data_IF_495134984484
#
_entry.id   IF_495134984484
#
_cell.length_a   1.000
_cell.length_b   1.000
_cell.length_c   1.000
_cell.angle_alpha   90.00
_cell.angle_beta   90.00
_cell.angle_gamma   90.00
#
_symmetry.space_group_name_H-M   'P 1'
#
loop_
_entity.id
_entity.type
_entity.pdbx_description
1 polymer ?
#
# COMPACT_ATOMS: atom_id res chain seq x y z
N UNK A 1 -44.50 20.29 -6.05
CA UNK A 1 -43.05 21.13 -6.46
C UNK A 1 -42.52 21.67 -4.78
N UNK A 2 -41.42 20.80 -4.84
CA UNK A 2 -40.14 20.99 -4.04
C UNK A 2 -39.08 21.23 -4.36
N UNK A 3 -38.81 22.77 -3.67
CA UNK A 3 -37.50 23.21 -4.24
C UNK A 3 -36.05 22.67 -4.42
N UNK A 4 -35.31 22.63 -5.14
CA UNK A 4 -34.12 21.87 -5.40
C UNK A 4 -32.50 22.76 -3.75
N UNK A 5 -32.82 21.38 -3.13
CA UNK A 5 -31.77 21.55 -2.33
C UNK A 5 -30.20 22.08 -2.72
N UNK A 6 -29.61 23.43 -2.51
CA UNK A 6 -28.39 23.95 -3.08
C UNK A 6 -27.61 22.49 -2.33
N UNK A 7 -27.02 22.05 -2.69
CA UNK A 7 -25.59 21.44 -2.55
C UNK A 7 -24.35 22.50 -2.37
N UNK A 8 -24.12 22.26 -1.15
CA UNK A 8 -22.99 22.99 -1.47
C UNK A 8 -21.33 22.84 -1.98
N UNK A 9 -20.52 23.95 -2.26
CA UNK A 9 -19.61 24.06 -3.36
C UNK A 9 -18.43 22.70 -2.73
N UNK A 10 -18.47 22.00 -4.33
CA UNK A 10 -17.59 21.26 -4.33
C UNK A 10 -15.65 21.90 -4.35
N UNK A 11 -15.52 21.40 -3.16
CA UNK A 11 -13.96 21.35 -2.69
C UNK A 11 -13.37 19.89 -4.45
N UNK A 12 -13.10 20.47 -5.26
CA UNK A 12 -12.85 19.49 -6.01
C UNK A 12 -11.26 20.34 -6.24
N UNK A 13 -9.91 18.78 -5.74
CA UNK A 13 -8.67 19.21 -6.00
C UNK A 13 -8.58 18.58 -7.27
N UNK A 14 -9.24 19.29 -8.83
CA UNK A 14 -9.13 19.32 -9.91
C UNK A 14 -7.28 18.94 -9.74
N UNK A 15 -6.59 17.87 -9.93
CA UNK A 15 -5.83 17.06 -10.91
C UNK A 15 -6.10 17.36 -12.55
N UNK A 16 -4.85 17.54 -13.01
CA UNK A 16 -4.94 18.01 -14.82
C UNK A 16 -5.14 16.42 -15.25
N UNK A 17 -5.25 15.49 -14.17
CA UNK A 17 -4.72 13.83 -14.98
C UNK A 17 -6.32 12.65 -14.78
N UNK A 18 -7.45 13.31 -14.80
CA UNK A 18 -8.41 12.49 -14.39
C UNK A 18 -8.67 12.26 -13.15
N UNK A 19 -10.21 11.39 -13.00
CA UNK A 19 -9.82 10.59 -11.33
C UNK A 19 -8.95 9.91 -11.55
N UNK A 20 -8.78 9.00 -10.19
CA UNK A 20 -8.31 8.05 -9.19
C UNK A 20 -8.96 6.63 -9.82
N UNK A 21 -10.14 6.83 -10.16
CA UNK A 21 -10.76 5.66 -10.96
C UNK A 21 -10.75 5.55 -12.13
N UNK A 22 -10.65 6.93 -12.93
CA UNK A 22 -10.36 6.56 -14.06
C UNK A 22 -8.87 6.33 -14.74
N UNK A 23 -8.32 6.71 -13.68
CA UNK A 23 -6.87 6.27 -13.97
C UNK A 23 -6.26 4.84 -13.25
N UNK A 24 -6.81 4.59 -12.32
CA UNK A 24 -6.85 2.93 -12.16
C UNK A 24 -7.53 2.42 -13.33
N UNK A 25 -8.58 2.38 -13.57
CA UNK A 25 -9.21 1.29 -14.97
C UNK A 25 -8.24 1.92 -16.25
N UNK A 26 -8.06 2.66 -16.20
CA UNK A 26 -7.16 3.21 -17.36
C UNK A 26 -5.48 2.70 -16.96
N UNK A 27 -5.23 1.88 -16.03
CA UNK A 27 -3.60 1.49 -15.48
C UNK A 27 -2.87 2.28 -15.61
N UNK A 28 -3.17 3.73 -15.40
CA UNK A 28 -2.28 4.76 -15.77
C UNK A 28 -1.87 5.80 -14.57
N UNK A 29 -1.65 4.94 -13.22
CA UNK A 29 -1.33 5.42 -12.05
C UNK A 29 0.08 5.43 -12.15
N UNK A 30 0.69 6.96 -12.61
CA UNK A 30 1.99 7.18 -12.83
C UNK A 30 2.75 7.40 -11.45
N UNK A 31 4.42 7.22 -11.46
CA UNK A 31 4.91 7.71 -10.11
C UNK A 31 5.24 9.06 -10.07
N UNK A 32 5.25 9.76 -8.79
CA UNK A 32 4.89 10.97 -8.74
C UNK A 32 6.65 11.14 -8.42
N UNK A 33 8.08 12.29 -9.35
CA UNK A 33 9.07 12.23 -8.76
C UNK A 33 9.49 13.15 -7.71
N UNK A 34 8.29 14.24 -7.79
CA UNK A 34 8.83 15.18 -6.61
C UNK A 34 7.50 15.67 -5.89
N UNK A 35 7.09 15.45 -4.42
CA UNK A 35 6.39 16.01 -3.83
C UNK A 35 6.72 16.33 -2.62
N UNK A 36 5.82 17.50 -2.10
CA UNK A 36 5.89 17.85 -0.74
C UNK A 36 5.56 16.67 0.13
N UNK A 37 5.95 15.99 1.52
CA UNK A 37 5.51 14.86 2.11
C UNK A 37 4.17 15.21 2.46
N UNK A 38 3.34 14.08 2.14
CA UNK A 38 1.93 14.16 2.27
C UNK A 38 1.65 14.29 3.64
N UNK A 39 0.31 14.65 4.02
CA UNK A 39 -0.19 14.85 5.23
C UNK A 39 -0.59 12.96 5.82
N UNK A 40 -0.63 12.85 6.85
CA UNK A 40 -1.84 11.26 6.96
C UNK A 40 -2.73 11.38 6.10
N UNK A 41 -2.62 9.82 5.74
CA UNK A 41 -3.90 9.71 5.27
C UNK A 41 -5.25 9.72 6.15
N UNK A 42 -6.41 10.01 5.73
CA UNK A 42 -7.45 9.94 6.43
C UNK A 42 -8.52 8.90 5.61
N UNK A 43 -9.11 7.94 6.41
CA UNK A 43 -10.50 7.41 6.02
C UNK A 43 -11.27 7.39 6.51
N UNK A 44 -13.08 7.29 5.65
CA UNK A 44 -13.65 7.58 6.13
C UNK A 44 -14.32 6.62 7.28
N UNK A 45 -14.71 6.98 8.67
CA UNK A 45 -15.38 6.53 9.55
C UNK A 45 -15.97 5.30 10.04
N UNK A 46 -16.14 4.58 8.51
CA UNK A 46 -16.73 3.20 9.08
C UNK A 46 -15.91 2.21 8.92
N UNK A 47 -14.77 2.88 8.45
CA UNK A 47 -13.65 1.80 9.00
C UNK A 47 -12.56 2.06 10.37
N UNK A 48 -13.40 2.45 11.12
CA UNK A 48 -12.89 3.22 12.32
C UNK A 48 -13.13 1.47 13.21
N UNK A 49 -11.95 1.34 14.17
CA UNK A 49 -12.12 0.08 14.87
C UNK A 49 -11.09 -0.76 14.22
N UNK A 50 -10.93 -2.39 14.74
CA UNK A 50 -10.33 -3.15 14.17
C UNK A 50 -10.78 -4.52 13.85
N UNK A 51 -10.41 -4.83 12.57
CA UNK A 51 -10.49 -5.97 11.70
C UNK A 51 -10.01 -6.94 11.64
N UNK A 52 -10.45 -8.11 11.63
CA UNK A 52 -10.16 -9.51 11.14
C UNK A 52 -10.17 -9.17 9.50
N UNK A 53 -9.00 -9.51 8.66
CA UNK A 53 -8.52 -9.51 7.34
C UNK A 53 -8.04 -10.54 6.66
N UNK A 54 -9.27 -10.92 5.89
CA UNK A 54 -8.57 -12.29 4.77
C UNK A 54 -8.24 -11.73 3.62
N UNK A 55 -6.99 -11.82 3.21
CA UNK A 55 -6.08 -11.51 2.16
C UNK A 55 -6.22 -12.77 0.93
N UNK A 56 -6.48 -12.70 -0.26
CA UNK A 56 -6.34 -13.13 -1.12
C UNK A 56 -5.58 -12.35 -2.49
N UNK A 57 -4.78 -12.84 -2.96
CA UNK A 57 -3.85 -12.22 -4.50
C UNK A 57 -4.74 -12.78 -5.50
N UNK A 58 -5.26 -11.80 -6.50
CA UNK A 58 -6.08 -11.95 -7.34
C UNK A 58 -5.31 -12.18 -8.47
N UNK A 59 -3.50 -11.96 -8.75
CA UNK A 59 -2.90 -11.95 -9.84
C UNK A 59 -2.14 -10.70 -10.16
N UNK A 60 -1.38 -10.92 -11.08
CA UNK A 60 -0.70 -9.94 -11.79
C UNK A 60 -0.61 -9.87 -13.25
N UNK A 61 -0.28 -8.23 -13.29
CA UNK A 61 -0.20 -7.91 -15.11
C UNK A 61 1.20 -7.17 -15.19
N UNK A 62 2.08 -7.79 -16.49
CA UNK A 62 3.23 -6.98 -17.03
C UNK A 62 2.92 -6.14 -17.75
N UNK A 63 3.04 -4.59 -17.56
CA UNK A 63 2.87 -3.33 -18.46
C UNK A 63 3.89 -3.05 -19.25
N UNK A 64 4.87 -3.71 -19.03
CA UNK A 64 6.43 -3.66 -19.85
C UNK A 64 5.82 -3.52 -21.36
N UNK A 65 5.23 -4.56 -22.19
CA UNK A 65 5.45 -4.44 -23.32
C UNK A 65 4.49 -3.24 -24.18
N UNK A 66 3.69 -2.65 -23.17
CA UNK A 66 2.61 -1.50 -23.70
C UNK A 66 3.59 -0.07 -23.79
N UNK A 67 4.19 0.19 -22.94
CA UNK A 67 5.35 1.63 -22.86
C UNK A 67 6.29 2.00 -24.14
N UNK A 68 6.46 1.10 -25.42
CA UNK A 68 7.17 1.45 -26.06
C UNK A 68 8.52 1.01 -26.38
N UNK A 69 8.77 0.36 -25.06
CA UNK A 69 10.31 0.06 -24.96
C UNK A 69 10.65 -1.75 -25.15
N UNK A 70 11.90 -1.61 -25.38
CA UNK A 70 12.20 -3.50 -25.40
C UNK A 70 12.18 -3.81 -24.32
N UNK A 71 12.06 -3.72 -22.96
CA UNK A 71 11.56 -4.42 -21.95
C UNK A 71 11.37 -5.82 -21.91
N UNK A 72 12.16 -6.77 -21.77
CA UNK A 72 11.44 -8.09 -21.72
C UNK A 72 11.17 -8.39 -20.55
N UNK A 73 9.96 -9.49 -20.99
CA UNK A 73 9.54 -10.10 -19.48
C UNK A 73 9.91 -10.62 -18.47
N UNK A 74 11.14 -11.22 -19.01
CA UNK A 74 12.60 -12.27 -18.12
C UNK A 74 13.56 -10.76 -17.71
N UNK A 75 13.64 -9.93 -18.35
CA UNK A 75 14.21 -8.44 -17.47
C UNK A 75 13.68 -7.79 -16.11
N UNK A 76 12.21 -7.79 -16.23
CA UNK A 76 11.58 -7.16 -15.32
C UNK A 76 11.34 -8.34 -14.40
N UNK A 77 10.91 -9.56 -14.66
CA UNK A 77 11.03 -10.32 -13.45
C UNK A 77 12.17 -10.45 -12.39
N UNK A 78 13.21 -10.77 -13.02
CA UNK A 78 14.58 -11.02 -12.85
C UNK A 78 15.32 -9.66 -11.78
N UNK A 79 14.95 -8.72 -12.12
CA UNK A 79 15.11 -7.46 -11.89
C UNK A 79 14.88 -7.02 -10.28
N UNK A 80 15.84 -7.35 -8.99
CA UNK A 80 15.17 -7.14 -7.71
C UNK A 80 14.90 -5.97 -7.64
N UNK A 81 15.24 -4.82 -8.01
CA UNK A 81 14.56 -3.33 -7.56
C UNK A 81 13.54 -3.28 -8.23
N UNK A 82 12.56 -4.09 -9.38
CA UNK A 82 11.04 -4.06 -9.54
C UNK A 82 10.17 -4.78 -8.53
N UNK A 83 9.53 -3.80 -8.09
CA UNK A 83 9.22 -4.32 -6.38
C UNK A 83 8.07 -5.37 -7.23
N UNK A 84 7.49 -6.58 -6.29
CA UNK A 84 7.13 -7.70 -6.07
C UNK A 84 7.18 -8.98 -6.92
N UNK A 85 8.41 -8.82 -7.26
CA UNK A 85 9.03 -9.99 -7.76
C UNK A 85 10.17 -11.56 -6.60
N UNK A 86 9.88 -10.42 -5.68
CA UNK A 86 10.81 -10.60 -4.97
C UNK A 86 10.25 -10.48 -3.16
N UNK A 87 10.32 -11.49 -2.71
CA UNK A 87 10.19 -11.35 -0.64
C UNK A 87 10.86 -10.28 -0.21
N UNK A 88 9.55 -9.45 0.15
CA UNK A 88 9.94 -7.94 0.99
C UNK A 88 10.44 -7.11 0.32
N UNK A 89 9.98 -6.95 -1.21
CA UNK A 89 10.08 -5.85 -2.42
C UNK A 89 8.98 -4.92 -1.76
N UNK A 90 7.99 -5.36 -1.02
CA UNK A 90 6.73 -4.40 -0.98
C UNK A 90 6.09 -4.81 0.09
N UNK A 91 6.61 -4.38 1.42
CA UNK A 91 6.17 -4.16 2.79
C UNK A 91 4.73 -4.46 3.40
N UNK A 92 4.01 -4.43 2.80
CA UNK A 92 2.41 -4.18 2.64
C UNK A 92 1.87 -5.58 2.60
N UNK A 93 2.62 -6.38 1.36
CA UNK A 93 2.90 -7.40 0.58
C UNK A 93 4.16 -8.08 0.25
N UNK A 94 4.48 -8.47 1.64
CA UNK A 94 6.06 -9.30 2.13
C UNK A 94 6.69 -10.16 0.82
N UNK A 95 5.62 -11.40 0.65
CA UNK A 95 5.58 -11.97 -0.11
C UNK A 95 4.07 -12.46 -1.27
N UNK A 96 4.29 -11.32 -1.95
CA UNK A 96 3.04 -10.70 -2.84
C UNK A 96 2.48 -11.72 -3.63
N UNK A 97 3.09 -12.62 -4.32
CA UNK A 97 2.08 -13.66 -4.65
C UNK A 97 1.76 -14.80 -3.73
N UNK A 98 1.34 -15.11 -2.73
CA UNK A 98 1.15 -15.92 -2.14
C UNK A 98 0.12 -15.39 -0.93
N UNK A 99 -0.70 -16.39 -0.17
CA UNK A 99 -1.58 -16.19 0.47
C UNK A 99 -1.22 -15.59 2.13
N UNK A 100 -1.54 -14.99 2.37
CA UNK A 100 -0.86 -14.84 4.11
C UNK A 100 -1.71 -16.35 4.27
N UNK A 101 -0.52 -17.15 5.28
CA UNK A 101 -1.24 -18.56 5.97
C UNK A 101 -2.19 -18.31 7.17
N UNK A 102 -2.70 -17.01 8.12
CA UNK A 102 -3.14 -16.36 8.32
C UNK A 102 -4.25 -15.42 8.16
N UNK A 103 -5.45 -15.10 8.71
CA UNK A 103 -6.13 -13.72 8.85
C UNK A 103 -5.40 -13.32 9.77
N UNK A 104 -5.21 -11.59 9.42
CA UNK A 104 -4.17 -10.70 10.35
C UNK A 104 -5.35 -9.81 10.59
N UNK A 105 -4.86 -8.50 11.21
CA UNK A 105 -5.71 -7.90 11.99
C UNK A 105 -5.36 -6.17 11.20
N UNK A 106 -6.11 -5.67 10.97
CA UNK A 106 -5.96 -4.26 10.69
C UNK A 106 -6.59 -2.83 11.38
N UNK A 107 -6.09 -2.20 11.88
CA UNK A 107 -7.00 -1.15 12.88
C UNK A 107 -6.41 0.28 11.99
N UNK A 108 -8.21 0.84 12.71
CA UNK A 108 -7.76 2.11 12.31
C UNK A 108 -8.44 3.17 13.60
N UNK A 109 -7.91 4.11 13.90
CA UNK A 109 -8.45 4.47 14.95
C UNK A 109 -8.78 6.13 14.27
N UNK A 110 -9.58 7.08 16.18
CA UNK A 110 -10.11 8.28 15.89
C UNK A 110 -8.52 9.06 15.31
N UNK A 111 -9.15 10.17 14.32
CA UNK A 111 -7.96 11.12 13.64
C UNK A 111 -7.88 12.43 14.78
N UNK A 112 -6.81 12.05 15.32
CA UNK A 112 -6.08 13.63 16.27
C UNK A 112 -6.17 14.89 16.16
N UNK A 113 -7.74 15.09 16.16
CA UNK A 113 -7.84 16.73 16.28
C UNK A 113 -8.93 17.26 15.18
N UNK A 114 -9.29 15.84 14.35
CA UNK A 114 -10.50 15.88 13.73
C UNK A 114 -11.94 15.94 14.36
N UNK A 115 -12.17 17.04 14.63
CA UNK A 115 -13.31 18.08 15.44
C UNK A 115 -15.01 17.54 14.64
N UNK A 116 -14.66 17.14 13.25
CA UNK A 116 -15.90 16.69 12.43
C UNK A 116 -16.55 15.10 13.16
N UNK A 117 -15.71 14.55 13.23
CA UNK A 117 -15.93 12.92 13.86
C UNK A 117 -15.58 12.03 12.13
N UNK A 118 -15.87 12.68 11.55
CA UNK A 118 -15.75 12.13 9.75
C UNK A 118 -14.80 11.21 9.52
N UNK A 119 -13.40 11.14 10.27
CA UNK A 119 -12.35 10.65 9.67
C UNK A 119 -11.80 9.56 10.92
N UNK A 120 -11.27 8.80 10.30
CA UNK A 120 -10.30 7.92 10.98
C UNK A 120 -8.35 7.50 10.28
N UNK A 121 -8.16 7.33 10.72
CA UNK A 121 -6.42 7.23 10.31
C UNK A 121 -6.24 5.48 11.02
N UNK A 122 -5.53 5.05 9.95
CA UNK A 122 -4.26 3.87 9.93
C UNK A 122 -3.43 3.72 11.47
N UNK A 123 -3.42 2.98 11.87
CA UNK A 123 -2.56 2.33 12.70
C UNK A 123 -1.66 2.28 12.55
N UNK A 124 -0.56 2.71 11.46
CA UNK A 124 0.34 1.56 10.80
C UNK A 124 1.53 0.59 11.63
N UNK A 125 1.64 0.79 12.66
CA UNK A 125 2.63 0.50 13.79
C UNK A 125 2.10 -1.07 13.93
N UNK A 126 0.70 -0.98 13.91
CA UNK A 126 -0.36 -2.27 14.49
C UNK A 126 -0.02 -2.93 13.10
N UNK A 127 -1.17 -2.40 12.18
CA UNK A 127 -0.88 -2.79 10.97
C UNK A 127 0.29 -3.57 10.28
N UNK A 128 1.12 -3.05 9.91
CA UNK A 128 2.57 -3.34 9.49
C UNK A 128 2.91 -4.51 10.15
N UNK A 129 2.72 -4.87 11.86
CA UNK A 129 3.86 -5.71 12.42
C UNK A 129 2.72 -7.28 12.39
N UNK A 130 1.16 -6.60 12.07
CA UNK A 130 -0.04 -7.95 12.26
C UNK A 130 0.05 -8.76 10.68
N UNK A 131 0.35 -7.94 9.72
CA UNK A 131 0.74 -7.93 7.86
C UNK A 131 1.87 -9.09 7.70
N UNK A 132 3.12 -8.47 8.75
CA UNK A 132 4.52 -8.98 8.03
C UNK A 132 4.82 -10.16 8.95
N UNK A 133 4.04 -10.23 10.12
CA UNK A 133 4.02 -11.52 10.77
C UNK A 133 3.62 -12.34 10.10
N UNK A 134 1.79 -12.05 9.97
CA UNK A 134 0.84 -13.30 9.49
C UNK A 134 1.89 -13.68 7.40
N UNK A 135 2.27 -12.94 6.78
CA UNK A 135 3.30 -13.35 5.62
C UNK A 135 4.36 -13.74 5.58
N UNK A 136 5.01 -13.61 6.53
CA UNK A 136 6.62 -14.31 6.83
C UNK A 136 6.66 -14.84 7.59
N UNK A 137 5.65 -15.72 8.64
CA UNK A 137 6.04 -16.85 9.69
C UNK A 137 5.65 -17.92 8.76
N UNK A 138 6.86 -18.61 9.08
CA UNK A 138 7.33 -19.84 8.23
C UNK A 138 7.51 -20.41 6.94
N UNK A 139 8.06 -19.07 6.71
CA UNK A 139 8.42 -18.57 5.16
C UNK A 139 9.87 -20.15 5.07
N UNK A 140 10.97 -19.59 5.99
CA UNK A 140 11.88 -20.51 6.81
C UNK A 140 11.59 -21.99 7.83
N UNK A 141 11.20 -23.07 6.93
CA UNK A 141 10.74 -24.19 7.63
C UNK A 141 12.09 -24.73 8.84
N UNK A 142 13.15 -23.91 9.08
CA UNK A 142 13.70 -24.46 9.99
C UNK A 142 14.02 -23.27 11.21
N UNK A 143 12.97 -22.03 11.17
CA UNK A 143 13.49 -20.88 12.18
C UNK A 143 12.00 -21.06 13.06
N UNK A 144 12.17 -20.92 14.04
CA UNK A 144 11.25 -20.76 14.81
C UNK A 144 9.32 -19.74 14.73
N UNK A 145 8.41 -19.89 14.88
CA UNK A 145 7.48 -19.30 14.67
C UNK A 145 6.69 -18.18 15.09
N UNK A 146 8.16 -17.61 16.02
CA UNK A 146 8.09 -16.47 16.66
C UNK A 146 7.84 -15.60 16.11
N UNK A 147 7.39 -14.57 16.12
CA UNK A 147 6.76 -13.07 15.22
C UNK A 147 8.17 -12.64 14.52
N UNK A 148 8.39 -12.35 13.64
CA UNK A 148 8.92 -11.69 12.17
C UNK A 148 9.42 -10.37 12.72
N UNK A 149 8.72 -9.38 12.74
CA UNK A 149 8.81 -7.85 13.12
C UNK A 149 9.28 -7.78 14.94
N UNK A 150 10.14 -7.20 14.78
CA UNK A 150 10.89 -6.86 16.06
C UNK A 150 10.55 -5.65 16.78
N UNK A 151 10.55 -4.42 15.81
CA UNK A 151 9.85 -2.63 16.39
C UNK A 151 9.57 -2.45 15.03
N UNK A 152 8.72 -1.35 15.37
CA UNK A 152 8.50 -0.68 14.48
C UNK A 152 8.11 0.84 15.05
N UNK A 153 8.94 1.81 14.21
CA UNK A 153 8.87 3.04 14.72
C UNK A 153 8.39 3.95 13.49
N UNK A 154 7.10 4.87 13.89
CA UNK A 154 5.92 5.99 13.30
C UNK A 154 5.72 6.70 14.29
N UNK A 155 5.32 8.13 13.75
CA UNK A 155 5.08 9.16 14.62
C UNK A 155 3.74 9.95 13.56
N UNK A 156 2.49 9.35 13.22
CA UNK A 156 1.83 9.65 12.47
C UNK A 156 1.56 11.37 12.53
N UNK A 157 1.97 11.92 13.90
CA UNK A 157 1.83 13.35 14.10
C UNK A 157 2.31 14.36 13.68
N UNK A 158 4.15 13.63 13.94
CA UNK A 158 5.38 14.63 13.66
C UNK A 158 6.07 14.24 12.60
N UNK A 159 5.70 12.50 11.57
CA UNK A 159 6.32 12.12 10.71
C UNK A 159 5.76 11.29 10.05
N UNK A 160 4.45 12.01 9.05
CA UNK A 160 3.62 10.63 8.57
C UNK A 160 4.12 10.16 7.78
N UNK A 161 5.33 10.27 7.39
CA UNK A 161 6.16 10.33 5.66
C UNK A 161 7.01 8.72 6.05
N UNK A 162 7.09 8.73 7.44
CA UNK A 162 8.75 7.88 7.51
C UNK A 162 7.96 6.73 8.63
N UNK A 163 7.88 5.37 8.02
CA UNK A 163 8.17 4.42 8.68
C UNK A 163 9.62 3.87 9.28
N UNK A 164 9.98 3.23 9.90
CA UNK A 164 11.32 2.10 10.43
C UNK A 164 10.71 0.73 10.69
N UNK A 165 11.07 -0.04 10.21
CA UNK A 165 10.67 -1.24 10.75
C UNK A 165 11.93 -2.27 10.95
N UNK A 166 11.86 -2.80 12.15
CA UNK A 166 13.00 -3.48 12.13
C UNK A 166 12.29 -5.26 12.13
N UNK A 167 13.16 -5.89 11.52
CA UNK A 167 12.96 -7.24 11.15
C UNK A 167 14.31 -8.03 12.65
N UNK A 168 13.66 -9.06 12.49
CA UNK A 168 14.23 -9.89 14.32
C UNK A 168 15.98 -10.55 12.83
N UNK A 169 16.87 -10.56 13.87
CA UNK A 169 18.17 -10.88 13.06
C UNK A 169 17.96 -12.38 12.07
N UNK A 170 18.05 -12.50 11.12
CA UNK A 170 18.02 -13.70 10.13
C UNK A 170 16.27 -14.35 9.84
N UNK A 171 15.44 -13.87 10.57
CA UNK A 171 13.97 -14.02 10.61
C UNK A 171 13.63 -14.33 8.96
N UNK A 172 14.05 -13.49 7.68
CA UNK A 172 14.40 -13.26 6.71
C UNK A 172 15.47 -13.21 5.96
N UNK A 173 15.96 -13.42 4.58
CA UNK A 173 17.61 -13.13 4.02
C UNK A 173 17.66 -12.26 3.37
N UNK A 174 16.23 -11.34 2.97
CA UNK A 174 16.09 -10.17 2.18
C UNK A 174 16.56 -8.74 2.98
N UNK A 175 16.30 -8.89 4.12
CA UNK A 175 16.28 -7.65 5.02
C UNK A 175 16.42 -7.65 6.26
N UNK A 176 16.89 -6.79 7.33
CA UNK A 176 16.84 -6.89 8.91
C UNK A 176 16.40 -5.73 9.31
N UNK A 177 16.37 -4.57 8.50
CA UNK A 177 15.53 -3.16 7.90
C UNK A 177 14.96 -2.81 6.74
N UNK A 178 13.68 -2.13 7.29
CA UNK A 178 12.69 -1.84 6.09
C UNK A 178 12.30 -0.16 6.12
N UNK A 179 12.94 0.58 5.70
CA UNK A 179 12.78 1.73 5.62
C UNK A 179 11.24 2.57 4.69
N UNK A 180 10.28 2.88 4.77
CA UNK A 180 9.29 3.53 4.42
C UNK A 180 9.18 4.57 4.23
N UNK A 181 9.08 5.29 2.67
CA UNK A 181 8.61 6.72 3.02
C UNK A 181 7.77 7.10 1.84
N UNK A 182 6.58 7.55 2.51
CA UNK A 182 5.28 7.98 1.56
C UNK A 182 5.55 9.57 0.78
N UNK A 183 5.70 9.62 -0.42
CA UNK A 183 6.16 10.29 -1.47
C UNK A 183 4.36 10.72 -1.85
N UNK A 184 3.92 10.14 -1.86
CA UNK A 184 2.51 11.13 -1.91
C UNK A 184 1.03 10.20 -1.88
N UNK A 185 -0.09 10.83 -1.02
CA UNK A 185 -1.47 10.50 -0.85
C UNK A 185 -2.06 11.30 -1.64
N UNK A 186 -3.28 10.52 -2.21
CA UNK A 186 -4.41 10.96 -2.91
C UNK A 186 -5.71 10.27 -2.09
N UNK A 187 -6.66 10.74 -2.17
CA UNK A 187 -8.33 9.84 -1.44
C UNK A 187 -9.13 10.74 -2.77
N UNK A 188 -9.66 9.98 -3.42
CA UNK A 188 -11.26 10.06 -3.89
C UNK A 188 -12.49 9.20 -3.10
N UNK A 189 -13.30 10.78 -2.77
CA UNK A 189 -14.73 10.00 -2.48
C UNK A 189 -15.70 9.77 -3.42
N UNK A 190 -16.74 8.52 -2.76
CA UNK A 190 -17.27 7.66 -3.68
C UNK A 190 -18.53 8.75 -4.36
N UNK A 191 -19.12 8.90 -5.31
CA UNK A 191 -20.23 9.96 -5.88
C UNK A 191 -21.70 10.01 -4.92
N UNK A 192 -21.92 8.20 -5.36
CA UNK A 192 -22.87 7.95 -4.62
C UNK A 192 -22.77 7.14 -2.96
N UNK A 193 -23.80 7.13 -1.98
CA UNK A 193 -23.45 6.20 -1.40
C UNK A 193 -22.92 4.90 -0.67
N UNK A 194 -22.92 4.21 -2.23
CA UNK A 194 -22.44 2.76 -1.90
C UNK A 194 -21.41 2.56 -3.44
N UNK A 195 -20.77 3.68 -3.41
CA UNK A 195 -19.24 3.68 -4.13
C UNK A 195 -18.13 3.14 -3.51
N UNK A 196 -17.19 2.65 -4.06
CA UNK A 196 -15.60 2.57 -3.76
C UNK A 196 -15.15 4.48 -3.41
N UNK A 197 -14.72 4.36 -1.94
CA UNK A 197 -13.88 5.01 -1.52
C UNK A 197 -12.49 4.36 -1.75
N UNK A 198 -11.81 5.58 -2.59
CA UNK A 198 -10.16 5.51 -3.00
C UNK A 198 -9.12 5.81 -2.53
N UNK A 199 -8.10 5.66 -1.95
CA UNK A 199 -6.87 5.92 -1.77
C UNK A 199 -5.56 5.25 -2.22
N UNK A 200 -5.15 6.42 -3.02
CA UNK A 200 -3.66 6.09 -3.58
C UNK A 200 -2.88 6.39 -2.90
N UNK A 201 -1.50 5.71 -2.34
CA UNK A 201 -0.13 6.07 -1.60
C UNK A 201 1.09 5.37 -2.56
N UNK A 202 1.66 6.36 -2.57
CA UNK A 202 3.09 6.34 -3.40
C UNK A 202 4.00 5.59 -2.27
N UNK A 203 4.75 5.05 -2.27
CA UNK A 203 6.22 4.59 -1.15
C UNK A 203 7.43 4.49 -2.66
N UNK A 204 7.91 5.08 -1.37
CA UNK A 204 9.71 4.51 -2.23
C UNK A 204 9.63 3.64 -0.69
N UNK A 205 10.52 2.46 -0.92
CA UNK A 205 10.56 1.30 0.24
C UNK A 205 12.25 0.93 0.21
N UNK A 206 13.31 1.42 1.18
CA UNK A 206 14.51 0.64 1.31
C UNK A 206 15.02 -0.16 2.15
N UNK A 207 15.19 -1.31 1.41
CA UNK A 207 15.31 -2.41 2.36
C UNK A 207 17.19 -2.62 3.06
N UNK A 208 17.06 -2.72 3.86
CA UNK A 208 18.63 -2.75 4.25
C UNK A 208 18.75 -4.28 4.95
N UNK A 209 19.58 -5.09 4.35
CA UNK A 209 20.27 -6.35 5.22
C UNK A 209 22.22 -6.01 5.33
N UNK A 210 22.17 -6.73 6.51
CA UNK A 210 23.51 -6.64 6.99
C UNK A 210 23.70 -8.01 6.57
N UNK A 211 25.30 -8.00 5.76
CA UNK A 211 25.34 -9.13 5.29
C UNK A 211 26.10 -9.27 6.38
N UNK A 212 26.39 -10.43 7.10
CA UNK A 212 27.21 -11.74 7.45
C UNK A 212 28.47 -11.60 7.18
N UNK A 213 29.01 -11.65 6.05
CA UNK A 213 30.04 -11.27 5.09
C UNK A 213 30.54 -9.36 5.25
N UNK A 214 31.27 -9.62 6.61
CA UNK A 214 31.96 -8.00 6.08
C UNK A 214 33.01 -7.45 4.99
N UNK A 215 31.63 -6.01 4.74
CA UNK A 215 32.07 -5.16 3.33
C UNK A 215 31.23 -5.01 2.61
N UNK A 216 29.83 -5.97 2.43
CA UNK A 216 28.54 -4.92 1.42
C UNK A 216 27.34 -5.61 2.32
N UNK A 217 26.69 -4.41 2.62
CA UNK A 217 25.36 -3.70 3.43
C UNK A 217 24.76 -3.98 1.51
N UNK A 218 23.69 -5.12 2.29
CA UNK A 218 22.78 -5.23 0.76
C UNK A 218 21.77 -3.87 0.69
N UNK A 219 21.77 -3.13 -0.42
CA UNK A 219 20.65 -2.04 0.25
C UNK A 219 19.85 -1.79 -1.27
N UNK A 220 18.25 -2.28 -1.11
CA UNK A 220 17.84 -2.49 -2.38
C UNK A 220 16.45 -1.60 -1.81
N UNK A 221 16.50 -0.51 -3.11
CA UNK A 221 15.16 0.53 -3.07
C UNK A 221 14.57 0.67 -4.40
N UNK A 222 13.08 0.29 -4.12
CA UNK A 222 12.28 -0.27 -4.94
C UNK A 222 10.58 0.97 -4.74
N UNK A 223 10.49 1.36 -5.55
CA UNK A 223 8.90 2.37 -5.82
C UNK A 223 7.84 2.09 -6.42
N UNK A 224 6.90 1.88 -5.43
CA UNK A 224 5.70 0.92 -5.61
C UNK A 224 4.37 2.32 -5.39
N UNK A 225 3.17 2.28 -6.07
CA UNK A 225 2.14 2.83 -5.34
C UNK A 225 1.10 1.75 -5.02
N UNK A 226 0.46 2.33 -3.82
CA UNK A 226 -1.06 1.53 -3.53
C UNK A 226 -2.37 2.36 -4.21
N UNK A 227 -3.15 1.08 -4.73
CA UNK A 227 -4.12 1.86 -5.11
C UNK A 227 -5.27 1.04 -3.91
N UNK A 228 -6.14 1.49 -2.99
CA UNK A 228 -6.53 0.64 -1.96
C UNK A 228 -8.10 1.46 -2.32
N UNK A 229 -9.22 0.45 -2.46
CA UNK A 229 -10.80 0.45 -2.73
C UNK A 229 -11.24 0.01 -1.67
N UNK A 230 -12.00 0.85 -0.74
CA UNK A 230 -13.26 0.01 0.39
C UNK A 230 -14.58 0.67 0.35
N UNK A 231 -15.63 -0.24 0.26
CA UNK A 231 -16.65 -0.35 0.11
C UNK A 231 -17.46 -1.15 1.22
N UNK A 232 -18.37 -0.57 2.31
CA UNK A 232 -18.99 -1.33 3.29
C UNK A 232 -20.02 -2.49 2.59
N UNK A 233 -20.72 -3.60 3.50
CA UNK A 233 -20.91 -4.20 2.33
C UNK A 233 -22.52 -4.39 2.72
N UNK A 234 -23.64 -4.00 3.95
CA UNK A 234 -24.22 -3.18 4.24
C UNK A 234 -24.22 -2.53 5.95
N UNK A 235 -25.13 -1.79 6.19
CA UNK A 235 -25.12 -1.18 7.31
C UNK A 235 -24.29 0.53 7.24
N UNK A 236 -24.80 1.28 6.52
CA UNK A 236 -24.23 2.40 5.90
C UNK A 236 -25.28 3.89 6.40
N UNK A 237 -25.54 3.49 8.17
CA UNK A 237 -26.20 5.06 8.23
C UNK A 237 -25.27 5.58 9.14
N UNK A 238 -25.50 6.45 9.61
CA UNK A 238 -24.65 7.06 10.98
C UNK A 238 -24.70 6.66 12.54
N UNK A 239 -25.62 5.96 12.34
CA UNK A 239 -25.92 4.99 13.70
C UNK A 239 -25.74 3.73 13.78
N UNK A 240 -25.45 2.67 12.47
CA UNK A 240 -25.16 1.27 12.47
C UNK A 240 -23.72 1.26 11.66
N UNK A 241 -22.64 1.44 12.73
CA UNK A 241 -21.09 1.17 11.88
C UNK A 241 -21.38 -0.13 11.06
N UNK A 242 -20.75 -0.90 9.99
CA UNK A 242 -20.65 -1.99 9.28
C UNK A 242 -19.94 -2.60 9.50
N UNK A 243 -20.54 -4.12 9.65
CA UNK A 243 -19.70 -5.40 10.02
C UNK A 243 -18.44 -5.64 9.38
N UNK A 244 -18.91 -5.56 8.02
CA UNK A 244 -18.26 -6.24 6.62
C UNK A 244 -17.50 -4.72 5.69
N UNK A 245 -16.30 -5.26 5.71
CA UNK A 245 -16.05 -4.26 4.29
C UNK A 245 -15.65 -4.82 3.27
N UNK A 246 -16.17 -4.71 2.05
CA UNK A 246 -15.20 -4.88 0.52
C UNK A 246 -13.68 -4.41 0.48
N UNK A 247 -12.61 -5.02 0.42
CA UNK A 247 -11.82 -4.32 -0.14
C UNK A 247 -10.80 -5.01 -1.03
N UNK A 248 -9.80 -3.86 -1.81
CA UNK A 248 -9.06 -4.47 -3.23
C UNK A 248 -7.85 -3.45 -2.76
N UNK A 249 -6.66 -3.74 -3.17
CA UNK A 249 -5.58 -3.17 -3.26
C UNK A 249 -4.95 -3.29 -4.87
N UNK A 250 -4.41 -2.89 -5.55
CA UNK A 250 -3.59 -2.88 -6.75
C UNK A 250 -2.38 -1.91 -6.45
N UNK A 251 -1.28 -2.60 -6.86
CA UNK A 251 0.09 -2.35 -6.65
C UNK A 251 0.68 -1.60 -7.47
N UNK A 252 1.00 -0.75 -7.82
CA UNK A 252 1.87 -0.74 -9.33
C UNK A 252 3.11 -0.54 -8.65
N UNK A 253 3.81 -1.24 -9.60
CA UNK A 253 5.42 -1.31 -9.15
C UNK A 253 6.09 0.40 -10.65
N UNK A 254 7.07 0.34 -9.96
CA UNK A 254 7.72 0.92 -10.95
C UNK A 254 9.15 0.91 -10.94
N UNK A 255 9.70 1.51 -12.26
CA UNK A 255 11.85 1.48 -12.20
C UNK A 255 11.97 2.25 -10.94
N UNK A 256 13.20 2.52 -10.79
CA UNK A 256 14.34 2.99 -10.09
C UNK A 256 15.27 3.57 -11.06
N UNK A 257 14.95 5.13 -11.11
CA UNK A 257 16.20 6.09 -11.99
C UNK A 257 17.64 5.87 -11.35
N UNK A 258 17.86 5.66 -10.29
CA UNK A 258 19.37 5.25 -9.91
C UNK A 258 19.82 3.93 -9.76
N UNK A 259 19.24 2.84 -9.90
CA UNK A 259 19.82 1.88 -9.91
C UNK A 259 19.27 0.34 -10.99
N UNK A 260 18.33 1.07 -11.91
CA UNK A 260 18.09 0.36 -13.26
C UNK A 260 17.94 1.36 -14.42
N UNK A 261 18.71 2.43 -14.60
CA UNK A 261 18.29 3.43 -15.63
C UNK A 261 17.92 3.09 -17.05
N UNK A 262 18.46 1.96 -17.45
CA UNK A 262 17.32 0.79 -18.58
C UNK A 262 16.20 0.73 -18.62
N UNK A 263 15.60 0.37 -17.44
CA UNK A 263 14.18 0.07 -17.41
C UNK A 263 13.99 1.72 -16.92
N UNK A 264 14.42 2.42 -16.35
CA UNK A 264 13.74 3.50 -16.01
C UNK A 264 13.60 4.49 -17.56
N UNK A 265 14.33 4.89 -18.16
CA UNK A 265 14.22 5.96 -19.42
C UNK A 265 13.37 4.81 -20.09
N UNK A 266 13.48 3.72 -20.45
CA UNK A 266 12.08 2.76 -21.26
C UNK A 266 10.43 2.98 -20.41
N UNK A 267 10.58 3.10 -19.46
CA UNK A 267 9.22 3.67 -18.79
C UNK A 267 8.78 4.97 -18.02
N UNK A 268 9.96 4.91 -17.81
CA UNK A 268 10.04 7.04 -17.29
C UNK A 268 8.99 6.44 -15.75
N UNK A 269 7.68 7.26 -15.79
CA UNK A 269 6.91 7.34 -14.62
C UNK A 269 5.89 5.92 -14.78
N UNK A 270 5.80 5.42 -16.06
CA UNK A 270 5.00 4.24 -16.30
C UNK A 270 5.21 3.11 -14.93
N UNK A 271 4.08 2.24 -15.10
CA UNK A 271 4.17 1.22 -13.88
C UNK A 271 4.34 0.30 -14.89
N UNK A 272 5.57 -0.70 -14.38
CA UNK A 272 5.61 -2.10 -15.16
C UNK A 272 5.25 -3.05 -15.06
N UNK A 273 4.54 -3.29 -13.59
CA UNK A 273 3.50 -4.39 -13.44
C UNK A 273 2.70 -3.80 -12.05
N UNK A 274 1.35 -4.56 -12.34
CA UNK A 274 0.24 -4.51 -11.51
C UNK A 274 -0.14 -5.59 -10.35
N UNK A 275 -0.28 -5.54 -9.15
CA UNK A 275 -0.45 -6.74 -8.61
C UNK A 275 -1.48 -6.33 -7.90
N UNK A 276 -2.08 -7.50 -8.12
CA UNK A 276 -3.85 -7.19 -7.37
C UNK A 276 -4.33 -7.86 -6.14
N UNK A 277 -5.01 -7.48 -5.34
CA UNK A 277 -5.35 -8.03 -4.18
C UNK A 277 -6.82 -7.77 -3.69
N UNK A 278 -7.59 -8.61 -3.25
CA UNK A 278 -8.96 -8.73 -2.38
C UNK A 278 -8.50 -8.58 -1.37
N UNK A 279 -9.69 -8.33 -0.04
CA UNK A 279 -9.53 -8.36 0.96
C UNK A 279 -11.06 -8.57 1.41
N UNK A 280 -11.09 -9.10 2.50
CA UNK A 280 -12.86 -8.99 3.52
C UNK A 280 -12.08 -8.55 4.93
N UNK A 281 -12.54 -7.47 4.92
CA UNK A 281 -12.54 -7.00 6.60
C UNK A 281 -13.97 -7.43 6.80
N UNK A 282 -13.48 -8.15 8.67
CA UNK A 282 -14.81 -8.72 9.46
C UNK A 282 -14.25 -8.10 10.73
N UNK A 283 -15.40 -6.93 11.23
CA UNK A 283 -15.46 -6.52 12.36
C UNK A 283 -15.13 -7.63 13.58
N UNK A 284 -14.07 -7.35 14.57
CA UNK A 284 -13.86 -8.17 15.57
C UNK A 284 -14.62 -7.89 16.38
#
# INVERSE_FOLDING_TARGET
>A
SEAPVSVPPTERVRGANGSLLQRLNAKAVRKVIFNAPPKRTQYPRFLLGTWTTIQSFSGFELLAPESGGKISKRDVIATPEVPGFQVLSIAAFADIGTNPKSPYLLRFTDAVGDSSGYWCVKDEQFCFSQSLNAQLQGLDASKSEADVVDSIEYSGAQNPNRISIALRPGAVRNAERIELFRNGAETERPVASAGWFLVREQWRQVALGYSTSYGRARTIATDYAHVWGFRPRAGVDAHSPPTAVDAFCCTFAYANERQTPALFDAAGTAPLAIFQHRFELRKT
#
